data_IF_036342762496
#
_entry.id   IF_036342762496
#
_cell.length_a   1.000
_cell.length_b   1.000
_cell.length_c   1.000
_cell.angle_alpha   90.00
_cell.angle_beta   90.00
_cell.angle_gamma   90.00
#
_symmetry.space_group_name_H-M   'P 1'
#
loop_
_entity.id
_entity.type
_entity.pdbx_description
1 polymer ?
#
# COMPACT_ATOMS: atom_id res chain seq x y z
N UNK A 1 13.74 4.49 9.11
CA UNK A 1 14.05 4.73 7.68
C UNK A 1 12.48 4.67 7.28
N UNK A 2 12.53 5.73 5.98
CA UNK A 2 11.29 5.76 5.43
C UNK A 2 10.41 5.20 4.66
N UNK A 3 9.29 4.86 4.84
CA UNK A 3 8.53 4.00 4.36
C UNK A 3 8.34 3.82 2.99
N UNK A 4 8.82 4.37 1.84
CA UNK A 4 8.78 3.99 0.77
C UNK A 4 10.19 2.95 0.53
N UNK A 5 11.38 3.60 1.22
CA UNK A 5 12.64 2.79 0.88
C UNK A 5 12.00 1.34 1.78
N UNK A 6 11.07 1.06 2.77
CA UNK A 6 10.78 -0.16 3.55
C UNK A 6 10.30 -0.71 2.56
N UNK A 7 8.68 -0.91 1.23
CA UNK A 7 8.31 -1.05 0.60
C UNK A 7 9.03 -1.83 -0.74
N UNK A 8 10.14 -0.41 -0.90
CA UNK A 8 10.81 -0.94 -1.86
C UNK A 8 11.51 -1.67 -1.95
N UNK A 9 12.32 -2.53 -0.47
CA UNK A 9 13.11 -3.06 -0.01
C UNK A 9 12.43 -4.90 -0.19
N UNK A 10 10.78 -4.53 0.49
CA UNK A 10 9.73 -6.23 0.25
C UNK A 10 9.69 -6.17 -0.87
N UNK A 11 9.84 -5.29 -2.01
CA UNK A 11 9.08 -5.46 -3.50
C UNK A 11 7.64 -5.24 -3.65
N UNK A 12 7.01 -4.96 -2.54
CA UNK A 12 5.78 -5.19 -1.86
C UNK A 12 4.45 -3.54 -1.92
N UNK A 13 3.75 -4.06 -2.61
CA UNK A 13 2.53 -2.73 -2.16
C UNK A 13 1.51 -3.28 -0.80
N UNK A 14 1.52 -2.64 0.30
CA UNK A 14 0.93 -2.61 1.28
C UNK A 14 1.85 -3.08 2.63
N UNK A 15 0.99 -3.45 3.72
CA UNK A 15 1.89 -3.86 4.48
C UNK A 15 2.69 -5.23 4.02
N UNK A 16 3.95 -5.03 4.74
CA UNK A 16 4.46 -6.33 4.44
C UNK A 16 4.51 -7.58 5.95
N UNK A 17 3.39 -8.55 5.57
CA UNK A 17 3.11 -10.03 6.37
C UNK A 17 4.43 -10.59 6.99
N UNK A 18 5.16 -10.47 8.15
CA UNK A 18 5.99 -11.31 8.67
C UNK A 18 5.35 -12.17 9.72
N UNK A 19 5.34 -13.34 9.70
CA UNK A 19 4.70 -14.36 10.67
C UNK A 19 5.94 -14.89 11.60
N UNK A 20 5.84 -14.48 12.68
CA UNK A 20 6.81 -14.81 14.01
C UNK A 20 6.45 -16.08 14.27
N UNK A 21 7.58 -16.65 14.19
CA UNK A 21 7.32 -18.13 14.54
C UNK A 21 8.51 -18.77 15.92
N UNK A 22 7.57 -19.31 16.62
CA UNK A 22 7.68 -19.36 18.11
C UNK A 22 8.84 -20.77 17.96
N UNK A 23 10.22 -20.53 18.13
CA UNK A 23 10.94 -21.97 17.99
C UNK A 23 10.91 -22.71 19.30
N UNK A 24 10.85 -24.01 18.19
CA UNK A 24 10.66 -25.49 19.27
C UNK A 24 12.55 -26.08 18.76
N UNK A 25 12.28 -26.49 17.64
CA UNK A 25 13.31 -26.92 16.60
C UNK A 25 13.49 -26.93 15.16
N UNK A 26 14.46 -27.20 14.76
CA UNK A 26 14.50 -27.15 13.15
C UNK A 26 13.63 -27.63 12.56
N UNK A 27 12.71 -28.68 12.80
CA UNK A 27 11.62 -29.33 11.27
C UNK A 27 11.04 -28.78 11.63
N UNK A 28 10.28 -27.80 13.25
CA UNK A 28 9.14 -27.26 13.59
C UNK A 28 9.50 -25.63 12.55
N UNK A 29 10.83 -25.39 12.18
CA UNK A 29 10.84 -23.83 11.93
C UNK A 29 10.95 -24.37 10.45
N UNK A 30 11.27 -25.60 9.88
CA UNK A 30 10.75 -25.97 8.23
C UNK A 30 9.79 -25.90 7.99
N UNK A 31 8.52 -26.41 8.75
CA UNK A 31 7.37 -26.57 8.47
C UNK A 31 6.64 -25.29 8.24
N UNK A 32 7.10 -23.94 9.05
CA UNK A 32 6.45 -23.04 9.34
C UNK A 32 7.43 -22.30 8.37
N UNK A 33 8.02 -21.76 7.78
CA UNK A 33 9.08 -21.33 6.52
C UNK A 33 8.16 -21.82 5.63
N UNK A 34 7.79 -23.76 5.54
CA UNK A 34 7.27 -24.32 4.15
C UNK A 34 5.91 -23.11 4.06
N UNK A 35 5.01 -23.32 5.07
CA UNK A 35 3.68 -22.56 5.48
C UNK A 35 4.04 -21.14 5.27
N UNK A 36 4.72 -20.36 5.73
CA UNK A 36 5.06 -19.13 5.56
C UNK A 36 5.01 -18.26 4.40
N UNK A 37 5.75 -19.25 3.14
CA UNK A 37 6.23 -18.99 2.11
C UNK A 37 5.30 -18.98 1.07
N UNK A 38 4.58 -20.41 1.37
CA UNK A 38 3.90 -21.21 0.69
C UNK A 38 2.72 -20.33 0.59
N UNK A 39 2.01 -19.33 1.39
CA UNK A 39 1.08 -18.61 1.26
C UNK A 39 1.49 -16.73 0.91
N UNK A 40 2.89 -16.91 0.71
CA UNK A 40 3.51 -15.16 -0.16
C UNK A 40 3.67 -14.46 1.01
N UNK A 41 4.14 -15.20 2.16
CA UNK A 41 4.82 -13.78 3.09
C UNK A 41 5.77 -13.99 2.52
N UNK A 42 6.60 -12.49 3.10
CA UNK A 42 7.71 -11.79 2.84
C UNK A 42 9.24 -12.11 3.17
N UNK A 43 9.00 -12.88 4.47
CA UNK A 43 9.89 -13.41 5.15
C UNK A 43 9.23 -13.80 6.45
N UNK A 44 10.24 -14.34 7.57
CA UNK A 44 9.57 -14.66 9.25
C UNK A 44 10.47 -13.41 10.05
N UNK A 45 10.16 -13.78 11.12
CA UNK A 45 10.78 -13.55 12.39
C UNK A 45 10.87 -14.69 13.30
N UNK A 46 12.00 -15.31 13.50
CA UNK A 46 12.04 -16.51 14.84
C UNK A 46 12.45 -15.52 16.09
N UNK A 47 12.08 -16.40 17.28
CA UNK A 47 11.69 -16.13 18.56
C UNK A 47 11.93 -17.01 19.19
N UNK A 48 12.88 -17.26 20.00
CA UNK A 48 13.29 -17.86 21.32
C UNK A 48 12.30 -17.77 22.61
N UNK A 49 11.27 -18.80 23.02
CA UNK A 49 10.35 -18.55 24.25
C UNK A 49 10.86 -19.19 25.23
N UNK A 50 11.55 -20.71 25.15
CA UNK A 50 11.53 -21.69 25.70
C UNK A 50 12.76 -21.67 26.14
N UNK A 51 14.28 -20.93 25.88
CA UNK A 51 15.41 -20.97 25.92
C UNK A 51 15.89 -19.82 25.61
N UNK A 52 17.18 -19.81 26.18
CA UNK A 52 18.10 -18.79 25.96
C UNK A 52 19.11 -18.53 24.79
N UNK A 53 19.29 -17.14 24.74
CA UNK A 53 20.64 -17.10 23.07
C UNK A 53 21.18 -17.99 22.49
N UNK A 54 22.09 -18.41 24.00
CA UNK A 54 23.10 -19.31 23.82
C UNK A 54 22.25 -20.49 22.90
N UNK A 55 21.47 -21.19 23.60
CA UNK A 55 21.03 -22.39 22.62
C UNK A 55 20.18 -22.25 20.98
N UNK A 56 20.09 -20.86 21.39
CA UNK A 56 19.03 -20.48 20.03
C UNK A 56 20.18 -20.17 18.81
N UNK A 57 21.62 -19.20 19.32
CA UNK A 57 22.32 -19.22 17.95
C UNK A 57 22.48 -20.33 17.03
N UNK A 58 22.78 -21.54 17.89
CA UNK A 58 23.48 -22.72 16.79
C UNK A 58 21.98 -23.06 15.70
N UNK A 59 20.43 -22.69 16.59
CA UNK A 59 19.47 -23.31 15.42
C UNK A 59 19.61 -22.05 14.06
N UNK A 60 19.51 -20.59 14.96
CA UNK A 60 19.74 -19.82 13.69
C UNK A 60 20.31 -20.03 12.33
N UNK A 61 22.09 -20.45 12.96
CA UNK A 61 22.84 -21.02 12.09
C UNK A 61 22.77 -22.03 10.88
N UNK A 62 21.84 -22.96 11.82
CA UNK A 62 21.48 -23.95 10.55
C UNK A 62 19.90 -23.32 9.79
N UNK A 63 19.36 -22.80 10.45
CA UNK A 63 17.69 -22.41 9.44
C UNK A 63 18.44 -21.55 8.48
N UNK A 64 19.46 -20.30 8.28
CA UNK A 64 20.45 -19.34 7.49
C UNK A 64 20.63 -20.52 6.91
N UNK A 65 21.74 -21.68 6.64
CA UNK A 65 22.21 -21.94 6.22
C UNK A 65 21.31 -23.16 5.53
N UNK A 66 20.14 -23.21 5.02
CA UNK A 66 19.06 -23.95 4.63
C UNK A 66 17.89 -23.14 3.82
N UNK A 67 18.35 -21.90 4.41
CA UNK A 67 17.63 -20.86 3.96
C UNK A 67 17.82 -19.91 3.06
N UNK A 68 19.30 -19.99 2.60
CA UNK A 68 19.90 -18.39 2.38
C UNK A 68 19.54 -17.18 1.72
N UNK A 69 18.03 -17.54 1.40
CA UNK A 69 17.54 -16.45 0.56
C UNK A 69 16.20 -15.98 0.80
N UNK A 70 15.95 -16.84 2.16
CA UNK A 70 14.75 -16.38 2.50
C UNK A 70 14.87 -14.57 3.48
N UNK A 71 14.29 -13.74 3.58
CA UNK A 71 14.39 -12.95 4.65
C UNK A 71 13.94 -13.51 5.64
N UNK A 72 14.66 -12.77 6.61
CA UNK A 72 15.09 -13.53 8.62
C UNK A 72 15.09 -12.69 9.43
N UNK A 73 14.03 -12.17 10.37
CA UNK A 73 14.49 -11.55 11.25
C UNK A 73 14.37 -12.25 12.89
N UNK A 74 14.99 -11.65 13.48
CA UNK A 74 15.00 -12.57 14.85
C UNK A 74 14.49 -11.40 16.21
N UNK A 75 14.07 -12.26 17.34
CA UNK A 75 13.97 -11.36 18.37
C UNK A 75 14.36 -12.51 19.21
N UNK A 76 15.57 -12.11 20.16
CA UNK A 76 15.93 -12.33 21.77
C UNK A 76 15.04 -11.69 22.22
N UNK A 77 14.44 -12.91 23.14
CA UNK A 77 13.02 -12.78 23.98
C UNK A 77 13.75 -11.69 25.35
N UNK A 78 12.95 -10.10 24.87
CA UNK A 78 13.56 -9.70 26.37
C UNK A 78 14.86 -9.16 26.48
N UNK A 79 15.68 -9.44 25.39
CA UNK A 79 17.11 -8.87 25.12
C UNK A 79 16.96 -7.06 24.40
N UNK A 80 17.71 -6.36 24.97
CA UNK A 80 17.78 -5.38 24.23
C UNK A 80 18.53 -4.65 22.78
N UNK A 81 18.57 -3.60 22.11
CA UNK A 81 19.80 -3.68 21.23
C UNK A 81 20.92 -3.76 21.57
N UNK A 82 21.30 -3.43 23.32
CA UNK A 82 22.60 -3.27 23.40
C UNK A 82 23.24 -4.77 23.31
N UNK A 83 22.70 -5.67 24.22
CA UNK A 83 23.44 -7.05 23.98
C UNK A 83 23.11 -7.98 22.36
N UNK A 84 22.14 -7.27 21.49
CA UNK A 84 21.33 -8.26 20.41
C UNK A 84 22.72 -7.59 19.28
N UNK A 85 22.96 -6.09 19.03
CA UNK A 85 23.74 -5.92 17.78
C UNK A 85 25.29 -6.71 18.01
N UNK A 86 25.94 -6.55 18.95
CA UNK A 86 27.57 -7.27 18.97
C UNK A 86 26.85 -8.66 18.91
N UNK A 87 26.06 -9.66 18.65
CA UNK A 87 25.51 -11.31 18.37
C UNK A 87 25.77 -11.19 17.16
N UNK A 88 25.02 -10.23 16.04
CA UNK A 88 24.36 -10.02 15.27
C UNK A 88 25.60 -9.52 14.59
N UNK A 89 26.54 -8.80 14.53
CA UNK A 89 27.46 -7.94 13.96
C UNK A 89 28.32 -9.63 14.25
N UNK A 90 28.87 -10.49 15.32
CA UNK A 90 29.52 -11.10 14.55
C UNK A 90 29.22 -12.78 14.19
N UNK A 91 27.69 -12.61 13.89
CA UNK A 91 26.98 -13.38 12.90
C UNK A 91 27.47 -13.18 11.50
N UNK A 92 27.20 -11.78 11.29
CA UNK A 92 27.39 -11.06 9.87
C UNK A 92 29.07 -11.29 9.24
N UNK A 93 30.16 -11.06 10.45
CA UNK A 93 31.54 -11.24 10.18
C UNK A 93 31.94 -12.93 9.69
N UNK A 94 30.76 -13.65 9.76
CA UNK A 94 31.07 -14.83 9.75
C UNK A 94 30.10 -15.66 8.48
N UNK A 95 29.80 -14.93 7.94
CA UNK A 95 28.60 -14.68 6.84
C UNK A 95 27.24 -15.18 7.02
N UNK A 96 26.91 -14.84 7.91
CA UNK A 96 25.32 -15.37 8.56
C UNK A 96 24.28 -14.24 8.65
N UNK A 97 24.12 -13.06 8.19
CA UNK A 97 23.25 -11.87 7.87
C UNK A 97 22.21 -12.65 8.50
N UNK A 98 21.48 -11.70 9.46
CA UNK A 98 19.91 -12.25 9.71
C UNK A 98 19.64 -10.51 9.28
N UNK A 99 18.55 -10.71 8.84
CA UNK A 99 18.06 -9.14 7.90
C UNK A 99 17.77 -8.20 8.93
N UNK A 100 17.03 -8.86 10.01
CA UNK A 100 16.30 -7.71 11.07
C UNK A 100 16.41 -8.53 12.50
N UNK A 101 16.50 -7.43 13.44
CA UNK A 101 16.63 -7.44 14.65
C UNK A 101 15.22 -6.75 15.15
N UNK A 102 14.52 -7.81 16.34
CA UNK A 102 13.04 -6.79 16.69
C UNK A 102 13.37 -6.69 18.34
N UNK A 103 13.54 -5.98 18.89
CA UNK A 103 13.38 -5.83 20.08
C UNK A 103 11.95 -5.23 20.88
N UNK A 104 11.54 -6.39 21.81
CA UNK A 104 10.28 -5.68 21.96
C UNK A 104 10.39 -4.08 23.15
N UNK A 105 11.57 -4.23 23.53
CA UNK A 105 11.82 -2.97 24.36
C UNK A 105 13.21 -2.15 23.68
N UNK A 106 13.24 -0.65 22.86
CA UNK A 106 13.74 -0.09 22.72
C UNK A 106 14.89 1.19 23.34
N UNK A 107 14.35 1.11 24.36
CA UNK A 107 14.68 2.34 25.35
C UNK A 107 14.24 3.32 24.93
N UNK A 108 12.85 3.51 24.52
CA UNK A 108 12.47 4.71 24.46
C UNK A 108 11.92 5.45 26.11
N UNK A 109 12.19 6.40 26.12
CA UNK A 109 11.47 7.35 27.18
C UNK A 109 10.85 8.68 26.92
N UNK A 110 9.70 8.72 26.77
CA UNK A 110 9.12 9.93 26.32
C UNK A 110 9.08 11.00 27.18
N UNK A 111 9.16 11.06 28.63
CA UNK A 111 9.57 11.50 29.84
C UNK A 111 10.27 12.16 29.89
N UNK A 112 11.68 11.97 29.10
CA UNK A 112 13.38 12.60 29.17
C UNK A 112 12.75 13.37 27.72
N UNK A 113 13.83 14.69 27.80
CA UNK A 113 14.29 15.24 26.94
C UNK A 113 15.07 14.37 25.69
N UNK A 114 16.60 13.74 26.43
CA UNK A 114 17.39 13.22 26.03
C UNK A 114 17.26 11.85 26.24
N UNK A 115 17.70 10.93 25.22
CA UNK A 115 17.37 9.63 24.84
C UNK A 115 18.61 8.79 25.08
N UNK A 116 19.42 8.97 26.83
CA UNK A 116 20.57 8.45 26.52
C UNK A 116 20.53 6.72 26.21
N UNK A 117 19.34 5.75 27.16
CA UNK A 117 19.66 4.26 26.63
C UNK A 117 19.45 4.23 24.76
N UNK A 118 18.48 4.88 24.05
CA UNK A 118 18.74 5.04 22.19
C UNK A 118 20.00 5.27 21.92
N UNK A 119 20.49 6.72 22.31
CA UNK A 119 21.63 7.05 22.28
C UNK A 119 23.03 6.11 21.94
N UNK A 120 22.97 5.38 23.28
CA UNK A 120 24.05 4.28 23.52
C UNK A 120 23.91 2.53 22.35
N UNK A 121 22.66 2.62 22.11
CA UNK A 121 21.74 1.42 21.44
C UNK A 121 22.45 1.95 19.66
N UNK A 122 22.07 2.90 19.73
CA UNK A 122 22.35 3.34 18.06
C UNK A 122 24.30 3.10 18.15
N UNK A 123 25.10 3.84 19.12
CA UNK A 123 26.59 3.79 18.81
C UNK A 123 27.07 2.43 18.86
N UNK A 124 26.33 1.51 19.60
CA UNK A 124 26.75 0.00 20.05
C UNK A 124 26.26 -0.77 18.28
N UNK A 125 25.28 -0.13 18.20
CA UNK A 125 24.76 -1.01 16.70
C UNK A 125 25.75 -0.34 15.30
N UNK A 126 26.65 0.99 15.37
CA UNK A 126 27.19 1.43 14.71
C UNK A 126 28.72 0.55 14.77
N UNK A 127 29.23 0.31 16.10
CA UNK A 127 30.00 -0.19 16.43
C UNK A 127 30.29 -1.95 15.84
N UNK A 128 28.91 -2.67 15.55
CA UNK A 128 28.73 -4.41 15.35
C UNK A 128 29.22 -4.18 14.02
N UNK A 129 28.78 -2.96 13.54
CA UNK A 129 29.00 -3.02 11.60
C UNK A 129 27.50 -4.05 11.69
N UNK A 130 26.55 -4.09 11.84
CA UNK A 130 25.71 -5.33 11.66
C UNK A 130 24.53 -4.42 10.27
N UNK A 131 24.39 -5.21 9.15
CA UNK A 131 23.48 -4.09 8.09
C UNK A 131 22.49 -4.66 8.17
N UNK A 132 21.37 -5.09 9.11
CA UNK A 132 20.43 -5.35 9.13
C UNK A 132 19.42 -4.48 9.56
N UNK A 133 18.10 -4.71 9.22
CA UNK A 133 17.08 -3.44 9.70
C UNK A 133 16.25 -3.72 11.47
N UNK A 134 16.53 -2.58 12.22
CA UNK A 134 15.93 -2.30 13.55
C UNK A 134 14.35 -2.01 13.17
N UNK A 135 13.84 -2.96 13.99
CA UNK A 135 12.11 -2.93 14.80
C UNK A 135 12.73 -2.66 16.08
N UNK A 136 12.19 -1.80 16.54
CA UNK A 136 12.15 -1.06 17.63
C UNK A 136 10.94 -1.24 18.44
N UNK A 137 10.92 -1.98 19.79
CA UNK A 137 9.14 -1.82 20.37
C UNK A 137 9.32 -0.53 20.87
N UNK A 138 8.19 0.46 21.18
CA UNK A 138 7.68 1.48 21.61
C UNK A 138 6.25 1.45 22.16
N UNK A 139 6.00 1.97 23.72
CA UNK A 139 4.83 1.69 23.79
C UNK A 139 4.17 -0.17 23.79
N UNK A 140 5.65 -0.83 24.25
CA UNK A 140 4.81 -2.95 23.64
C UNK A 140 4.92 -2.65 25.10
N UNK A 141 4.30 -3.96 24.81
CA UNK A 141 3.39 -5.28 25.85
C UNK A 141 4.20 -5.59 26.95
N UNK A 142 5.54 -5.33 26.78
CA UNK A 142 6.38 -5.63 27.98
C UNK A 142 7.70 -4.66 28.17
N UNK A 143 6.90 -3.52 27.87
CA UNK A 143 7.78 -2.27 28.93
C UNK A 143 6.90 -1.63 29.42
N UNK A 144 7.81 -0.37 30.63
CA UNK A 144 6.51 0.24 30.97
C UNK A 144 5.50 0.64 30.18
N UNK A 145 4.35 1.30 31.43
CA UNK A 145 2.97 1.49 30.36
C UNK A 145 3.47 2.84 29.93
N UNK A 146 2.85 3.40 28.66
CA UNK A 146 2.64 4.70 28.03
C UNK A 146 1.52 5.22 28.05
N UNK A 147 1.24 6.24 28.49
CA UNK A 147 -0.02 6.81 28.76
C UNK A 147 -0.52 7.17 27.63
N UNK A 148 -1.95 6.73 27.09
CA UNK A 148 -2.33 7.11 25.88
C UNK A 148 -2.19 8.71 25.37
N UNK A 149 -2.11 9.48 26.60
CA UNK A 149 -1.75 11.35 25.76
C UNK A 149 -0.07 11.24 25.51
N UNK A 150 0.85 10.23 25.60
CA UNK A 150 2.36 10.60 25.51
C UNK A 150 2.25 9.29 24.06
N UNK A 151 1.22 8.81 23.60
CA UNK A 151 1.59 7.89 22.55
C UNK A 151 2.64 8.91 20.78
N UNK A 152 2.04 10.01 20.94
CA UNK A 152 2.55 10.70 19.69
C UNK A 152 3.65 11.36 20.02
N UNK A 153 4.29 11.88 21.53
CA UNK A 153 5.65 12.14 21.87
C UNK A 153 6.38 10.63 21.77
N UNK A 154 5.91 9.48 21.90
CA UNK A 154 6.91 8.00 22.13
C UNK A 154 7.33 7.63 20.88
N UNK A 155 5.98 7.68 19.71
CA UNK A 155 6.18 7.45 18.33
C UNK A 155 7.49 8.38 17.42
N UNK A 156 6.75 9.56 17.92
CA UNK A 156 7.82 10.97 17.21
C UNK A 156 9.65 10.39 17.62
N UNK A 157 9.68 10.79 19.26
CA UNK A 157 10.96 9.93 19.48
C UNK A 157 11.72 8.83 18.87
N UNK A 158 10.77 7.87 19.36
CA UNK A 158 11.02 6.57 19.12
C UNK A 158 11.95 6.58 17.11
N UNK A 159 10.97 6.92 15.91
CA UNK A 159 11.68 7.32 14.78
C UNK A 159 12.68 7.87 14.38
N UNK A 160 13.13 8.64 15.35
CA UNK A 160 14.94 8.82 15.34
C UNK A 160 15.49 8.20 15.11
N UNK A 161 15.46 6.64 15.68
CA UNK A 161 16.96 5.67 16.62
C UNK A 161 16.53 4.23 15.77
N UNK A 162 15.24 4.18 15.21
CA UNK A 162 15.26 2.63 14.54
C UNK A 162 14.63 3.02 13.25
N UNK A 163 14.94 1.74 12.28
CA UNK A 163 14.57 1.71 10.81
C UNK A 163 12.92 1.68 10.91
N UNK A 164 12.07 0.90 12.01
CA UNK A 164 10.86 0.35 12.32
C UNK A 164 10.28 0.62 12.83
N UNK A 165 9.89 1.82 13.49
CA UNK A 165 8.70 1.69 14.81
C UNK A 165 7.64 0.41 15.11
N UNK A 166 8.03 0.07 16.06
CA UNK A 166 7.16 -1.26 16.44
C UNK A 166 6.31 -0.99 17.26
N UNK A 167 5.07 -1.50 17.60
CA UNK A 167 3.90 -1.16 18.92
C UNK A 167 3.00 -2.28 18.87
N UNK A 168 2.12 -2.55 19.67
CA UNK A 168 1.50 -3.50 20.24
C UNK A 168 0.47 -3.27 21.24
N UNK A 169 -0.32 -4.33 21.18
CA UNK A 169 -1.68 -3.89 22.65
C UNK A 169 -1.12 -4.02 23.48
N UNK A 170 -1.56 -4.21 24.69
CA UNK A 170 -1.11 -4.10 26.26
C UNK A 170 -0.91 -5.66 26.40
N UNK A 171 -1.13 -7.05 26.00
CA UNK A 171 -0.81 -7.97 26.25
C UNK A 171 -0.19 -8.96 25.39
N UNK A 172 0.33 -10.05 25.35
CA UNK A 172 0.61 -11.21 24.46
C UNK A 172 -1.02 -11.62 22.96
N UNK A 173 -1.36 -11.56 21.89
CA UNK A 173 -2.64 -12.37 21.65
C UNK A 173 -3.41 -10.99 22.10
N UNK A 174 -3.42 -9.99 23.05
CA UNK A 174 -4.31 -8.71 22.62
C UNK A 174 -4.41 -7.83 21.15
N UNK A 175 -4.87 -7.51 20.90
CA UNK A 175 -5.03 -6.25 19.47
C UNK A 175 -4.51 -4.96 20.15
N UNK A 176 -4.05 -4.12 19.39
CA UNK A 176 -3.51 -2.83 20.19
C UNK A 176 -4.90 -2.23 19.59
N UNK A 177 -5.42 -1.32 20.34
CA UNK A 177 -6.65 -0.29 19.71
C UNK A 177 -6.37 0.24 18.81
N UNK A 178 -7.15 0.45 17.81
CA UNK A 178 -6.89 1.33 16.30
C UNK A 178 -6.65 2.76 16.47
N UNK A 179 -7.01 3.53 17.17
CA UNK A 179 -6.91 4.69 17.97
C UNK A 179 -5.63 5.11 18.17
N UNK A 180 -4.84 4.61 18.88
CA UNK A 180 -3.33 4.00 19.51
C UNK A 180 -2.39 3.65 17.82
N UNK A 181 -2.72 3.00 17.01
CA UNK A 181 -2.42 2.96 15.94
C UNK A 181 -1.96 4.04 14.80
N UNK A 182 -3.30 4.69 14.98
CA UNK A 182 -3.45 5.97 14.19
C UNK A 182 -2.98 7.17 14.97
N UNK A 183 -2.39 7.11 15.88
CA UNK A 183 -1.68 8.21 16.55
C UNK A 183 -0.47 8.05 16.19
N UNK A 184 -0.02 6.57 16.26
CA UNK A 184 1.47 6.52 15.86
C UNK A 184 1.47 7.04 14.43
N UNK A 185 0.76 6.11 13.40
CA UNK A 185 0.73 6.69 12.19
C UNK A 185 1.17 8.27 12.06
N UNK A 186 0.02 9.24 12.47
CA UNK A 186 0.29 10.33 12.39
C UNK A 186 1.56 10.92 13.09
N UNK A 187 2.34 10.49 13.96
CA UNK A 187 3.27 11.09 14.93
C UNK A 187 4.62 10.48 13.89
N UNK A 188 4.92 9.81 13.49
CA UNK A 188 6.02 8.53 12.89
C UNK A 188 5.87 9.40 11.55
N UNK A 189 4.81 10.29 10.71
CA UNK A 189 5.16 10.87 9.50
C UNK A 189 5.36 9.94 8.76
N UNK A 190 6.17 9.91 7.53
CA UNK A 190 6.69 9.01 6.65
C UNK A 190 7.95 7.97 7.03
N UNK A 191 7.72 7.73 8.08
CA UNK A 191 8.83 6.64 9.04
C UNK A 191 8.34 5.12 8.89
N UNK A 192 9.12 4.18 8.53
CA UNK A 192 8.33 3.06 9.27
C UNK A 192 7.56 2.72 10.36
N UNK A 193 6.24 2.12 10.25
CA UNK A 193 5.56 1.68 11.30
C UNK A 193 4.76 0.41 10.94
N UNK A 194 4.87 -0.83 12.42
CA UNK A 194 5.13 -1.96 12.47
C UNK A 194 3.97 -2.19 13.50
N UNK A 195 2.54 -3.21 13.21
CA UNK A 195 2.25 -3.27 14.41
C UNK A 195 2.47 -5.07 14.67
N UNK A 196 2.92 -5.04 16.22
CA UNK A 196 3.16 -6.87 16.57
C UNK A 196 2.02 -7.32 17.62
N UNK A 197 1.49 -8.42 17.61
CA UNK A 197 0.76 -8.80 18.85
C UNK A 197 -0.99 -8.61 18.29
N UNK A 198 -1.93 -9.80 18.31
CA UNK A 198 -3.36 -9.57 18.34
C UNK A 198 -4.03 -9.42 17.44
N UNK A 199 -2.90 -9.47 15.91
CA UNK A 199 -3.63 -9.24 14.44
C UNK A 199 -4.05 -10.53 14.28
N UNK A 200 -5.37 -10.56 13.73
CA UNK A 200 -5.75 -12.10 12.55
C UNK A 200 -6.66 -11.52 11.78
N UNK A 201 -6.86 -12.48 10.84
CA UNK A 201 -7.42 -12.62 9.25
C UNK A 201 -9.16 -11.26 9.47
N UNK A 202 -9.57 -11.52 10.87
CA UNK A 202 -10.94 -11.03 11.00
C UNK A 202 -10.33 -9.20 11.16
N UNK A 203 -9.41 -8.76 12.33
CA UNK A 203 -9.15 -7.50 12.56
C UNK A 203 -8.37 -6.82 11.39
N UNK A 204 -7.29 -7.27 10.75
CA UNK A 204 -6.43 -6.96 9.62
C UNK A 204 -6.61 -5.67 8.80
N UNK A 205 -7.94 -5.20 9.27
CA UNK A 205 -8.48 -4.69 8.11
C UNK A 205 -8.39 -2.87 9.04
N UNK A 206 -8.15 -2.75 10.34
CA UNK A 206 -8.59 -1.80 11.11
C UNK A 206 -6.65 -1.34 11.57
N UNK A 207 -5.80 -2.13 10.97
CA UNK A 207 -4.64 -1.84 10.72
C UNK A 207 -3.80 -1.91 9.54
N UNK A 208 -3.94 -2.32 8.78
CA UNK A 208 -3.57 -2.47 7.51
C UNK A 208 -3.48 -0.89 6.41
N UNK A 209 -4.32 0.12 6.95
CA UNK A 209 -4.61 0.93 6.32
C UNK A 209 -3.19 2.16 7.34
N UNK A 210 -2.36 1.84 8.17
CA UNK A 210 -2.05 2.75 8.69
C UNK A 210 -0.36 2.55 9.18
N UNK A 211 -0.35 0.98 8.82
CA UNK A 211 0.95 0.41 9.35
C UNK A 211 2.13 0.13 7.57
N UNK A 212 3.18 -0.09 8.49
CA UNK A 212 4.04 -0.55 7.18
C UNK A 212 4.12 -2.30 6.78
N UNK A 213 4.27 -2.66 8.61
CA UNK A 213 4.24 -4.19 8.43
C UNK A 213 3.38 -4.55 9.80
N UNK A 214 3.42 -6.09 9.08
CA UNK A 214 2.64 -7.11 10.71
C UNK A 214 3.21 -7.92 10.98
N UNK A 215 3.64 -7.99 12.01
CA UNK A 215 4.19 -8.97 13.29
C UNK A 215 3.04 -9.64 13.76
N UNK A 216 2.75 -10.94 13.10
CA UNK A 216 2.01 -11.94 13.27
C UNK A 216 2.15 -13.14 13.89
N UNK A 217 1.45 -13.43 15.13
CA UNK A 217 2.23 -15.16 15.05
C UNK A 217 0.15 -16.14 15.90
N UNK A 218 -0.38 -15.55 17.16
CA UNK A 218 -1.44 -16.39 17.80
C UNK A 218 -2.65 -16.10 16.63
N UNK A 219 -2.94 -14.86 15.98
CA UNK A 219 -3.78 -14.83 15.43
C UNK A 219 -3.36 -15.70 13.97
N UNK A 220 -2.72 -16.16 13.36
CA UNK A 220 -2.79 -17.22 12.21
C UNK A 220 -2.09 -18.45 12.69
N UNK A 221 -2.00 -18.49 13.89
CA UNK A 221 -1.50 -20.16 14.49
C UNK A 221 -2.72 -21.06 14.30
N UNK A 222 -2.35 -22.33 13.96
CA UNK A 222 -3.44 -23.63 14.75
C UNK A 222 -4.38 -23.21 16.12
N UNK A 223 -5.63 -23.83 15.61
CA UNK A 223 -6.52 -23.67 17.12
C UNK A 223 -5.39 -25.13 18.78
N UNK A 224 -5.68 -23.58 19.23
CA UNK A 224 -4.75 -24.31 20.61
C UNK A 224 -3.40 -24.50 20.15
N UNK A 225 -2.71 -23.90 19.68
CA UNK A 225 -1.41 -24.31 18.95
C UNK A 225 -0.64 -22.88 19.00
N UNK A 226 0.72 -22.66 20.20
CA UNK A 226 1.64 -21.74 20.00
C UNK A 226 2.55 -21.63 19.01
N UNK A 227 2.68 -22.60 18.40
CA UNK A 227 4.11 -23.23 17.47
C UNK A 227 3.74 -23.26 15.97
N UNK A 228 2.73 -23.49 15.89
CA UNK A 228 2.57 -23.96 14.16
C UNK A 228 1.39 -23.25 13.62
N UNK A 229 1.77 -22.69 12.75
CA UNK A 229 1.09 -21.46 11.55
C UNK A 229 0.07 -22.63 10.64
N UNK A 230 -1.16 -22.05 11.06
CA UNK A 230 -1.95 -22.29 10.15
C UNK A 230 -2.30 -21.81 8.22
N UNK A 231 -1.99 -22.61 7.77
CA UNK A 231 -1.57 -21.90 6.14
C UNK A 231 -2.91 -21.51 5.79
N UNK A 232 -4.13 -21.53 6.23
CA UNK A 232 -5.03 -21.11 5.61
C UNK A 232 -5.67 -19.56 6.29
N UNK A 233 -5.25 -19.78 7.83
CA UNK A 233 -5.28 -18.60 8.51
C UNK A 233 -4.31 -17.26 7.68
N UNK A 234 -3.42 -17.60 8.08
CA UNK A 234 -2.25 -16.94 7.19
C UNK A 234 -2.40 -16.36 5.62
N UNK A 235 -2.93 -17.03 4.78
CA UNK A 235 -3.12 -16.87 3.48
C UNK A 235 -4.27 -15.86 3.56
N UNK A 236 -5.42 -15.88 4.46
CA UNK A 236 -6.54 -14.77 4.47
C UNK A 236 -6.04 -13.96 4.90
N UNK A 237 -5.08 -13.39 5.90
CA UNK A 237 -4.74 -12.67 7.07
C UNK A 237 -4.19 -12.02 5.36
N UNK A 238 -2.98 -12.45 4.78
CA UNK A 238 -1.95 -11.45 3.84
C UNK A 238 -2.92 -11.19 2.27
N UNK A 239 -3.86 -12.11 1.97
CA UNK A 239 -5.36 -11.57 1.10
C UNK A 239 -5.69 -10.42 1.79
N UNK A 240 -6.15 -10.13 3.22
CA UNK A 240 -7.16 -9.00 3.93
C UNK A 240 -6.18 -8.07 3.66
N UNK A 241 -4.40 -8.09 3.65
CA UNK A 241 -4.05 -7.00 3.76
C UNK A 241 -3.86 -6.22 2.47
N UNK A 242 -3.43 -7.24 1.20
CA UNK A 242 -3.68 -6.54 0.08
C UNK A 242 -4.76 -5.37 -0.58
N UNK A 243 -6.07 -6.14 -0.07
CA UNK A 243 -7.17 -5.58 0.29
C UNK A 243 -7.54 -4.04 0.98
N UNK A 244 -6.36 -4.12 2.26
CA UNK A 244 -6.61 -3.15 2.46
C UNK A 244 -5.65 -2.01 2.38
N UNK A 245 -4.61 -2.73 1.80
CA UNK A 245 -3.26 -1.40 1.28
C UNK A 245 -4.53 -0.44 0.47
N UNK A 246 -5.25 -0.90 -0.60
CA UNK A 246 -6.06 0.41 -1.51
C UNK A 246 -6.51 0.88 -0.63
N UNK A 247 -6.68 0.92 0.95
CA UNK A 247 -7.17 1.90 2.05
C UNK A 247 -6.51 2.32 2.81
N UNK A 248 -5.40 2.61 2.37
CA UNK A 248 -4.17 3.17 3.17
C UNK A 248 -4.58 5.00 2.80
N UNK A 249 -5.75 5.44 3.62
CA UNK A 249 -6.29 6.90 3.94
C UNK A 249 -4.73 7.67 3.85
N UNK A 250 -3.87 8.24 3.02
CA UNK A 250 -3.30 9.48 3.72
C UNK A 250 -4.01 9.74 5.05
N UNK A 251 -3.61 9.75 6.43
CA UNK A 251 -3.47 9.99 7.50
C UNK A 251 -3.87 11.40 7.52
N UNK A 252 -5.57 11.00 8.35
CA UNK A 252 -6.75 11.93 7.96
C UNK A 252 -6.35 13.30 8.39
N UNK A 253 -5.23 13.95 7.50
CA UNK A 253 -5.37 15.17 7.35
C UNK A 253 -6.93 15.56 7.47
N UNK A 254 -7.18 16.49 8.73
CA UNK A 254 -8.27 17.28 8.61
C UNK A 254 -9.61 17.25 7.05
N UNK A 255 -10.58 16.86 6.85
CA UNK A 255 -11.63 16.98 5.90
C UNK A 255 -11.78 17.87 5.20
N UNK A 256 -10.66 19.16 4.68
CA UNK A 256 -10.42 19.49 3.66
C UNK A 256 -10.23 18.99 2.33
N UNK A 257 -11.21 18.85 1.56
CA UNK A 257 -11.08 17.71 0.20
C UNK A 257 -9.83 18.23 -0.63
N UNK A 258 -9.38 19.61 -0.48
CA UNK A 258 -8.74 20.51 -1.61
C UNK A 258 -7.16 19.60 -1.29
N UNK A 259 -6.99 18.83 0.29
CA UNK A 259 -5.60 18.80 0.77
C UNK A 259 -5.60 17.62 0.07
N UNK A 260 -6.38 16.22 0.21
CA UNK A 260 -6.45 15.24 -0.08
C UNK A 260 -5.86 15.24 -1.68
N UNK A 261 -6.98 15.92 -2.22
CA UNK A 261 -6.42 15.37 -4.13
C UNK A 261 -5.48 17.06 -4.49
N UNK A 262 -4.32 17.23 -3.83
CA UNK A 262 -3.34 18.11 -3.57
C UNK A 262 -2.41 18.35 -5.56
N UNK A 263 -2.80 17.01 -5.87
CA UNK A 263 -1.96 16.53 -7.15
C UNK A 263 -2.84 17.06 -8.84
N UNK A 264 -4.19 17.75 -8.01
CA UNK A 264 -5.22 18.36 -8.87
C UNK A 264 -4.30 19.95 -9.49
N UNK A 265 -3.19 20.12 -8.43
CA UNK A 265 -2.75 21.61 -8.63
C UNK A 265 -1.56 21.39 -9.77
N UNK A 266 -0.83 19.92 -10.63
CA UNK A 266 -0.04 19.96 -11.12
C UNK A 266 -0.62 19.77 -12.65
N UNK A 267 -2.14 19.74 -12.84
CA UNK A 267 -2.57 19.75 -14.11
C UNK A 267 -2.75 21.14 -14.77
N UNK A 268 -1.69 21.07 -15.62
CA UNK A 268 -1.51 22.29 -16.73
C UNK A 268 -2.51 23.08 -17.49
N UNK A 269 -2.74 24.10 -17.19
CA UNK A 269 -3.18 24.86 -18.41
C UNK A 269 -3.53 24.94 -19.59
N UNK A 270 -4.51 24.58 -20.51
CA UNK A 270 -4.09 24.48 -22.32
C UNK A 270 -3.54 25.99 -22.37
N UNK A 271 -2.85 25.74 -23.53
CA UNK A 271 -2.26 27.41 -24.22
C UNK A 271 -2.87 26.97 -25.29
N UNK A 272 -3.32 26.20 -26.00
CA UNK A 272 -3.70 25.81 -27.56
C UNK A 272 -5.38 26.11 -28.09
N UNK A 273 -5.94 26.97 -27.21
CA UNK A 273 -6.96 28.17 -26.96
C UNK A 273 -8.36 27.10 -26.96
N UNK A 274 -9.83 27.74 -27.31
CA UNK A 274 -10.58 27.19 -27.27
C UNK A 274 -11.17 25.94 -27.34
N UNK A 275 -10.28 25.63 -28.38
CA UNK A 275 -10.92 24.22 -29.77
C UNK A 275 -10.00 22.84 -28.75
N UNK A 276 -9.24 22.91 -27.42
CA UNK A 276 -8.89 22.05 -26.67
C UNK A 276 -9.38 21.46 -25.66
N UNK A 277 -9.24 20.62 -25.00
CA UNK A 277 -9.64 20.08 -23.54
C UNK A 277 -8.45 21.63 -22.87
N UNK A 278 -9.24 22.36 -22.08
CA UNK A 278 -8.87 23.12 -20.95
C UNK A 278 -7.80 23.18 -20.09
N UNK A 279 -7.29 21.96 -19.87
CA UNK A 279 -6.81 21.34 -18.89
C UNK A 279 -5.81 20.06 -19.48
N UNK A 280 -4.22 20.31 -19.37
CA UNK A 280 -3.48 18.90 -19.25
C UNK A 280 -3.39 18.17 -18.58
N UNK A 281 -4.75 17.03 -18.08
CA UNK A 281 -4.22 16.01 -17.18
C UNK A 281 -2.79 15.30 -17.34
N UNK A 282 -1.98 15.46 -18.49
CA UNK A 282 -1.59 14.45 -18.57
C UNK A 282 0.28 15.21 -17.80
N UNK A 283 -0.02 16.54 -17.55
CA UNK A 283 1.17 17.32 -17.13
C UNK A 283 1.69 16.29 -15.36
N UNK A 284 0.09 16.05 -14.39
CA UNK A 284 0.31 15.48 -13.44
C UNK A 284 0.79 13.93 -13.47
N UNK A 285 0.87 13.23 -14.83
CA UNK A 285 1.79 12.03 -14.76
C UNK A 285 3.36 11.87 -14.43
N UNK A 286 3.79 13.44 -15.28
CA UNK A 286 5.12 13.89 -15.39
C UNK A 286 5.70 13.30 -13.51
N UNK A 287 5.14 14.01 -12.76
CA UNK A 287 5.54 14.04 -11.22
C UNK A 287 5.02 12.40 -10.58
N UNK A 288 5.67 11.51 -10.73
CA UNK A 288 5.63 10.59 -10.14
C UNK A 288 5.13 10.44 -9.01
N UNK A 289 5.02 11.34 -8.03
CA UNK A 289 4.01 11.27 -6.59
C UNK A 289 2.83 11.12 -6.62
N UNK A 290 2.70 12.76 -7.54
CA UNK A 290 1.07 13.24 -8.35
C UNK A 290 0.32 12.09 -8.80
N UNK A 291 1.23 11.50 -9.78
CA UNK A 291 0.72 10.52 -10.97
C UNK A 291 -0.18 9.22 -9.83
N UNK A 292 1.21 8.76 -8.41
CA UNK A 292 0.82 7.56 -7.58
C UNK A 292 -0.24 8.15 -6.96
N UNK A 293 -0.56 9.33 -6.29
CA UNK A 293 -1.75 9.79 -5.12
C UNK A 293 -2.73 9.74 -6.66
N UNK A 294 -3.29 9.62 -7.59
CA UNK A 294 -4.04 10.29 -8.36
C UNK A 294 -4.72 8.93 -8.37
N UNK A 295 -3.74 7.66 -8.61
CA UNK A 295 -4.12 6.24 -9.35
C UNK A 295 -4.69 5.27 -7.54
N UNK A 296 -3.95 6.31 -6.61
CA UNK A 296 -4.68 5.20 -5.45
C UNK A 296 -5.92 5.62 -4.80
N UNK A 297 -5.94 7.27 -5.19
CA UNK A 297 -7.43 8.06 -5.27
C UNK A 297 -8.67 7.38 -5.85
N UNK A 298 -8.23 6.77 -7.27
CA UNK A 298 -9.52 6.14 -8.32
C UNK A 298 -9.31 4.77 -8.25
N UNK A 299 -8.51 4.69 -7.55
CA UNK A 299 -8.29 2.74 -6.96
C UNK A 299 -9.76 2.49 -5.88
N UNK A 300 -9.52 3.26 -4.50
CA UNK A 300 -9.70 3.43 -3.27
C UNK A 300 -11.35 3.09 -2.78
N UNK A 301 -12.14 3.78 -4.09
CA UNK A 301 -13.69 3.29 -3.88
C UNK A 301 -13.64 1.60 -4.33
N UNK A 302 -12.76 1.44 -5.52
CA UNK A 302 -12.97 0.19 -5.71
C UNK A 302 -12.46 -1.31 -4.85
N UNK A 303 -11.92 -0.83 -3.98
CA UNK A 303 -10.64 -2.01 -3.01
C UNK A 303 -11.74 -3.18 -2.20
N UNK A 304 -12.93 -3.12 -2.06
CA UNK A 304 -13.72 -4.15 -1.53
C UNK A 304 -14.10 -4.86 -2.98
N UNK A 305 -14.09 -4.35 -4.15
CA UNK A 305 -14.54 -4.91 -5.16
C UNK A 305 -13.69 -5.91 -6.19
N UNK A 306 -14.31 -7.19 -6.79
CA UNK A 306 -13.69 -8.12 -7.34
C UNK A 306 -13.17 -7.45 -8.89
N UNK A 307 -12.18 -7.04 -9.20
CA UNK A 307 -11.75 -6.67 -10.60
C UNK A 307 -10.83 -7.68 -11.47
N UNK A 308 -11.44 -8.61 -12.27
CA UNK A 308 -10.67 -9.53 -12.88
C UNK A 308 -9.64 -8.53 -13.76
N UNK A 309 -10.21 -7.32 -14.41
CA UNK A 309 -9.70 -6.39 -15.84
C UNK A 309 -10.13 -5.38 -15.92
N UNK A 310 -8.97 -4.54 -16.20
CA UNK A 310 -9.09 -3.25 -16.58
C UNK A 310 -9.67 -2.93 -17.89
N UNK A 311 -10.26 -2.38 -18.23
CA UNK A 311 -10.78 -1.85 -19.58
C UNK A 311 -10.44 -0.14 -19.83
N UNK A 312 -8.94 -0.17 -20.94
CA UNK A 312 -8.66 1.27 -20.75
C UNK A 312 -9.19 1.47 -22.31
N UNK A 313 -9.43 2.88 -21.98
CA UNK A 313 -10.27 3.55 -23.68
C UNK A 313 -9.01 4.37 -24.29
N UNK A 314 -9.12 4.22 -25.68
CA UNK A 314 -8.40 5.58 -26.45
C UNK A 314 -8.17 6.96 -26.29
N UNK A 315 -7.48 7.81 -25.98
CA UNK A 315 -5.75 6.86 -25.88
C UNK A 315 -5.44 7.23 -24.67
N UNK A 316 -5.74 8.40 -23.70
CA UNK A 316 -5.45 8.77 -22.18
C UNK A 316 -5.54 7.89 -21.57
N UNK A 317 -7.18 6.85 -21.51
CA UNK A 317 -7.21 6.23 -20.74
C UNK A 317 -6.11 4.63 -20.31
N UNK A 318 -5.47 4.53 -21.46
CA UNK A 318 -4.31 3.19 -21.41
C UNK A 318 -3.20 3.75 -20.13
N UNK A 319 -3.03 4.91 -20.23
CA UNK A 319 -1.87 5.15 -19.40
C UNK A 319 -2.26 4.95 -18.16
N UNK A 320 -3.69 5.43 -18.02
CA UNK A 320 -3.98 5.50 -16.38
C UNK A 320 -4.79 3.80 -16.27
N UNK A 321 -5.58 3.58 -16.92
CA UNK A 321 -5.90 2.22 -16.82
C UNK A 321 -4.59 1.15 -16.57
N UNK A 322 -3.04 1.44 -17.19
CA UNK A 322 -2.05 0.35 -17.30
C UNK A 322 -1.92 0.61 -15.65
N UNK A 323 -1.58 1.65 -15.13
CA UNK A 323 -1.40 2.44 -13.61
C UNK A 323 -1.96 1.36 -12.73
N UNK A 324 -3.60 1.79 -12.71
CA UNK A 324 -4.72 0.84 -11.92
C UNK A 324 -4.28 -0.40 -12.21
N UNK A 325 -3.99 -1.11 -13.36
CA UNK A 325 -3.90 -2.49 -13.92
C UNK A 325 -2.65 -3.10 -12.52
N UNK A 326 -1.41 -2.32 -12.95
CA UNK A 326 -0.18 -2.54 -12.63
C UNK A 326 -0.55 -2.68 -10.42
N UNK A 327 -1.21 -1.65 -10.34
CA UNK A 327 -1.79 -1.41 -8.69
C UNK A 327 -2.66 -2.21 -8.35
N UNK A 328 -3.79 -3.00 -8.84
CA UNK A 328 -4.34 -4.07 -8.61
C UNK A 328 -3.97 -5.20 -8.86
N UNK A 329 -2.58 -5.53 -9.44
CA UNK A 329 -2.40 -6.86 -9.53
C UNK A 329 -3.04 -7.61 -10.71
N UNK A 330 -4.28 -6.95 -11.48
CA UNK A 330 -4.64 -7.29 -12.78
C UNK A 330 -3.95 -7.19 -13.94
N UNK A 331 -5.21 -8.05 -15.05
CA UNK A 331 -4.66 -7.53 -16.50
C UNK A 331 -5.01 -6.24 -17.11
N UNK A 332 -4.98 -5.85 -18.43
CA UNK A 332 -5.90 -4.29 -19.21
C UNK A 332 -6.05 -4.88 -20.44
N UNK A 333 -6.83 -5.10 -21.26
CA UNK A 333 -7.65 -4.34 -22.50
C UNK A 333 -8.10 -2.84 -23.00
N UNK A 334 -7.74 -2.89 -24.18
CA UNK A 334 -7.65 -1.97 -24.68
C UNK A 334 -9.02 -1.68 -25.55
N UNK A 335 -9.87 -0.21 -25.01
CA UNK A 335 -10.78 -0.10 -26.14
C UNK A 335 -10.13 1.02 -27.11
N UNK A 336 -10.58 0.81 -28.25
CA UNK A 336 -9.56 1.64 -29.27
C UNK A 336 -10.50 2.32 -30.29
N UNK A 337 -10.11 2.87 -31.07
CA UNK A 337 -10.77 3.61 -32.00
C UNK A 337 -10.61 2.69 -33.37
N UNK A 338 -11.64 1.91 -34.04
CA UNK A 338 -11.83 1.10 -35.30
C UNK A 338 -10.42 0.96 -36.04
N UNK A 339 -10.21 -0.02 -36.37
CA UNK A 339 -9.59 -0.13 -36.96
C UNK A 339 -7.86 -0.02 -36.59
N UNK A 340 -7.62 -0.12 -35.40
CA UNK A 340 -6.27 -0.23 -34.86
C UNK A 340 -5.85 -1.54 -34.04
N UNK A 341 -6.58 -2.67 -33.82
CA UNK A 341 -6.30 -3.75 -33.42
C UNK A 341 -6.20 -5.04 -34.45
N UNK A 342 -4.61 -5.62 -34.75
CA UNK A 342 -4.41 -6.52 -35.77
C UNK A 342 -5.05 -7.86 -35.33
N UNK A 343 -5.84 -7.86 -34.87
CA UNK A 343 -6.87 -9.23 -34.17
C UNK A 343 -8.58 -8.63 -34.72
N UNK A 344 -8.93 -10.02 -34.45
CA UNK A 344 -10.33 -10.13 -34.86
C UNK A 344 -11.02 -9.06 -34.08
N UNK A 345 -11.94 -8.17 -34.09
CA UNK A 345 -12.49 -7.02 -33.21
C UNK A 345 -14.28 -7.31 -33.13
N UNK A 346 -14.53 -7.18 -31.93
CA UNK A 346 -16.22 -6.49 -32.31
C UNK A 346 -16.21 -4.87 -32.29
N UNK A 347 -17.63 -4.66 -32.88
CA UNK A 347 -16.78 -2.79 -33.48
C UNK A 347 -18.77 -2.34 -32.87
N UNK A 348 -18.38 -1.08 -32.31
CA UNK A 348 -19.95 0.01 -32.00
C UNK A 348 -19.73 1.02 -32.68
N UNK A 349 -20.54 1.51 -32.87
CA UNK A 349 -20.62 3.08 -33.81
C UNK A 349 -20.96 3.70 -32.66
N UNK A 350 -20.85 4.88 -32.56
CA UNK A 350 -21.16 6.11 -31.58
C UNK A 350 -21.06 7.74 -31.75
N UNK A 351 -21.59 8.21 -31.69
CA UNK A 351 -21.47 9.86 -31.62
C UNK A 351 -20.82 10.66 -30.42
N UNK A 352 -19.38 11.22 -30.59
CA UNK A 352 -18.93 11.63 -29.72
C UNK A 352 -18.72 13.05 -29.53
N UNK A 353 -17.99 13.71 -28.75
CA UNK A 353 -18.42 15.05 -28.48
C UNK A 353 -18.42 16.01 -29.79
N UNK A 354 -17.84 15.98 -30.61
CA UNK A 354 -17.72 16.54 -31.57
C UNK A 354 -19.26 16.18 -32.61
N UNK A 355 -19.66 15.75 -32.57
CA UNK A 355 -21.07 15.45 -32.81
C UNK A 355 -20.84 14.13 -34.17
N UNK A 356 -19.54 13.89 -34.76
CA UNK A 356 -19.30 12.76 -35.34
C UNK A 356 -19.42 11.82 -35.30
N UNK A 357 -20.01 10.68 -36.20
CA UNK A 357 -19.78 9.11 -36.08
C UNK A 357 -18.38 8.64 -35.74
N UNK A 358 -18.17 7.78 -34.88
CA UNK A 358 -16.84 7.09 -34.91
C UNK A 358 -17.10 5.89 -34.32
N UNK A 359 -16.56 4.78 -34.90
CA UNK A 359 -16.43 3.49 -33.84
C UNK A 359 -15.24 3.23 -32.95
N UNK A 360 -15.74 2.58 -32.10
CA UNK A 360 -14.98 1.85 -31.04
C UNK A 360 -14.75 0.08 -31.46
N UNK A 361 -13.07 -0.50 -30.82
CA UNK A 361 -13.21 -1.99 -31.22
C UNK A 361 -12.64 -2.20 -30.32
N UNK A 362 -13.06 -3.52 -29.86
CA UNK A 362 -12.52 -4.41 -28.96
C UNK A 362 -11.80 -5.80 -29.52
N UNK A 363 -10.50 -6.46 -28.95
CA UNK A 363 -10.37 -7.69 -29.45
C UNK A 363 -11.23 -8.78 -29.15
N UNK A 364 -11.44 -10.04 -29.80
CA UNK A 364 -12.40 -10.69 -29.33
C UNK A 364 -11.43 -12.06 -29.93
N UNK A 365 -11.58 -13.20 -28.57
CA UNK A 365 -12.31 -12.80 -28.20
C UNK A 365 -11.72 -11.62 -26.43
N UNK A 366 -12.28 -11.11 -25.86
CA UNK A 366 -11.36 -10.14 -24.58
C UNK A 366 -11.87 -10.70 -23.15
N UNK A 367 -13.30 -11.05 -23.48
CA UNK A 367 -13.39 -11.96 -22.08
C UNK A 367 -13.78 -13.28 -21.82
N UNK A 368 -14.24 -13.70 -20.68
CA UNK A 368 -14.80 -14.81 -20.13
C UNK A 368 -16.23 -14.39 -19.76
N UNK A 369 -17.32 -14.75 -20.09
CA UNK A 369 -18.91 -14.49 -19.32
C UNK A 369 -18.98 -14.65 -17.93
N UNK A 370 -18.85 -13.38 -17.57
CA UNK A 370 -19.26 -13.18 -16.35
C UNK A 370 -17.55 -12.31 -15.39
N UNK A 371 -16.89 -12.21 -16.76
CA UNK A 371 -15.87 -11.33 -15.92
C UNK A 371 -16.08 -10.17 -15.57
N UNK A 372 -15.48 -9.38 -14.47
CA UNK A 372 -15.72 -8.09 -13.49
C UNK A 372 -14.36 -7.13 -14.30
N UNK A 373 -15.08 -6.30 -15.00
CA UNK A 373 -14.05 -5.01 -15.91
C UNK A 373 -14.71 -4.06 -14.97
N UNK A 374 -12.98 -3.04 -14.41
CA UNK A 374 -13.34 -1.43 -14.36
C UNK A 374 -12.64 -0.69 -15.65
N UNK A 375 -14.33 0.15 -16.21
CA UNK A 375 -13.17 1.00 -17.48
C UNK A 375 -12.91 2.25 -16.97
N UNK A 376 -11.87 2.23 -17.83
CA UNK A 376 -11.14 3.22 -17.18
C UNK A 376 -10.67 4.64 -18.28
N UNK A 377 -10.75 5.46 -18.12
CA UNK A 377 -10.74 6.85 -19.32
C UNK A 377 -10.52 7.73 -18.35
N UNK A 378 -9.68 9.18 -18.87
CA UNK A 378 -9.16 10.30 -18.45
C UNK A 378 -10.19 11.21 -18.35
N UNK A 379 -10.47 12.00 -19.15
CA UNK A 379 -12.05 12.84 -19.41
C UNK A 379 -13.21 12.68 -19.72
N UNK A 380 -14.17 12.32 -19.03
CA UNK A 380 -15.69 11.79 -19.79
C UNK A 380 -16.68 13.31 -20.06
N UNK A 381 -16.77 13.65 -21.73
CA UNK A 381 -17.42 14.65 -21.55
C UNK A 381 -19.01 14.18 -21.49
N UNK A 382 -19.21 13.61 -22.74
CA UNK A 382 -20.87 13.76 -22.52
C UNK A 382 -20.92 12.25 -22.89
N UNK A 383 -20.21 11.20 -22.78
CA UNK A 383 -20.56 10.00 -22.26
C UNK A 383 -21.09 8.74 -23.55
N UNK A 384 -20.76 9.59 -24.67
CA UNK A 384 -20.56 8.30 -25.73
C UNK A 384 -19.55 7.53 -25.88
N UNK A 385 -18.32 8.05 -26.15
CA UNK A 385 -16.87 6.83 -26.07
C UNK A 385 -16.93 5.70 -25.00
N UNK A 386 -17.62 6.09 -23.37
CA UNK A 386 -17.74 5.05 -22.36
C UNK A 386 -18.84 4.51 -22.44
N UNK A 387 -20.44 5.00 -23.38
CA UNK A 387 -21.48 3.99 -23.61
C UNK A 387 -21.46 2.91 -24.64
N UNK A 388 -19.90 3.20 -25.82
CA UNK A 388 -19.65 2.39 -26.55
C UNK A 388 -18.72 1.39 -26.05
N UNK A 389 -18.02 1.97 -24.91
CA UNK A 389 -17.00 0.66 -24.57
C UNK A 389 -17.89 -0.09 -23.36
N UNK A 390 -19.22 0.12 -22.73
CA UNK A 390 -19.58 -0.33 -21.74
C UNK A 390 -20.70 -1.77 -22.56
N UNK A 391 -20.65 -1.34 -23.71
CA UNK A 391 -21.76 -2.19 -24.96
C UNK A 391 -20.95 -3.27 -26.03
N UNK A 392 -19.89 -2.45 -25.51
CA UNK A 392 -18.83 -3.80 -26.25
C UNK A 392 -18.19 -4.90 -25.26
N UNK A 393 -18.06 -4.56 -23.79
CA UNK A 393 -17.79 -5.10 -23.15
C UNK A 393 -19.00 -6.45 -22.52
N UNK A 394 -20.50 -5.61 -22.77
CA UNK A 394 -20.80 -6.46 -22.27
C UNK A 394 -21.59 -7.41 -23.61
N UNK A 395 -21.57 -6.97 -24.48
CA UNK A 395 -21.91 -8.15 -26.07
C UNK A 395 -21.01 -9.28 -25.44
N UNK A 396 -19.89 -9.14 -25.13
CA UNK A 396 -18.36 -10.14 -24.76
C UNK A 396 -18.76 -10.89 -23.73
N UNK A 397 -19.70 -10.97 -22.99
CA UNK A 397 -20.39 -11.28 -21.53
C UNK A 397 -18.90 -10.91 -20.56
N UNK A 398 -18.66 -9.84 -20.64
CA UNK A 398 -17.85 -8.73 -19.26
C UNK A 398 -19.20 -8.07 -18.30
N UNK A 399 -18.95 -7.68 -17.21
CA UNK A 399 -19.70 -6.97 -16.40
C UNK A 399 -19.05 -5.91 -15.87
N UNK A 400 -19.47 -4.40 -16.62
CA UNK A 400 -18.78 -3.26 -16.12
C UNK A 400 -19.19 -3.04 -14.35
N UNK A 401 -18.05 -3.27 -13.43
CA UNK A 401 -18.26 -3.05 -11.70
C UNK A 401 -18.11 -1.72 -11.61
N UNK A 402 -17.81 -0.50 -12.80
CA UNK A 402 -17.30 1.09 -12.52
C UNK A 402 -16.39 1.23 -13.52
N UNK A 403 -16.71 3.16 -13.48
CA UNK A 403 -16.10 3.82 -14.13
C UNK A 403 -15.12 4.56 -13.12
N UNK A 404 -13.94 4.10 -13.69
CA UNK A 404 -12.91 5.69 -13.17
C UNK A 404 -12.24 6.52 -14.27
N UNK A 405 -12.35 7.71 -13.63
CA UNK A 405 -11.32 8.75 -14.89
C UNK A 405 -10.98 10.02 -14.08
N UNK A 406 -10.25 11.06 -14.30
CA UNK A 406 -9.66 11.95 -13.48
C UNK A 406 -11.34 13.29 -13.81
N UNK A 407 -12.09 13.16 -14.94
CA UNK A 407 -13.19 14.21 -14.73
C UNK A 407 -14.45 13.78 -15.33
N UNK A 408 -15.38 13.57 -14.60
CA UNK A 408 -16.60 13.77 -15.10
C UNK A 408 -17.35 14.84 -15.52
N UNK A 409 -17.46 15.07 -16.88
CA UNK A 409 -18.59 16.49 -17.06
C UNK A 409 -19.88 16.14 -16.60
N UNK A 410 -20.56 16.84 -15.55
CA UNK A 410 -22.34 17.23 -15.37
C UNK A 410 -22.91 17.40 -16.50
N UNK A 411 -23.25 16.63 -17.32
CA UNK A 411 -24.25 16.46 -18.70
C UNK A 411 -25.45 15.58 -17.99
N UNK A 412 -26.81 15.63 -18.76
CA UNK A 412 -27.50 14.71 -18.54
C UNK A 412 -27.41 13.13 -19.27
N UNK A 413 -26.81 12.78 -19.80
CA UNK A 413 -25.71 11.72 -20.56
C UNK A 413 -25.24 10.91 -19.39
N UNK A 414 -24.24 11.80 -18.88
CA UNK A 414 -23.21 11.51 -17.96
C UNK A 414 -23.87 11.15 -16.56
N UNK A 415 -24.80 12.12 -16.36
CA UNK A 415 -26.02 11.67 -14.94
C UNK A 415 -26.49 10.80 -14.99
N UNK A 416 -26.80 9.88 -16.34
CA UNK A 416 -26.90 9.16 -16.33
C UNK A 416 -26.52 7.45 -16.23
N UNK A 417 -25.49 7.70 -16.68
CA UNK A 417 -24.28 6.88 -16.97
C UNK A 417 -23.92 6.60 -15.20
N UNK A 418 -23.81 8.12 -14.74
CA UNK A 418 -23.68 8.12 -12.62
C UNK A 418 -24.67 7.52 -11.96
N UNK A 419 -26.00 7.43 -12.46
CA UNK A 419 -26.94 6.52 -11.71
C UNK A 419 -26.56 4.95 -11.90
N UNK A 420 -26.52 4.30 -13.17
CA UNK A 420 -26.52 2.89 -13.70
C UNK A 420 -25.32 2.72 -13.09
N UNK A 421 -23.94 3.36 -13.26
CA UNK A 421 -22.92 2.79 -12.57
C UNK A 421 -21.92 3.50 -11.61
N UNK A 422 -21.24 2.76 -10.74
CA UNK A 422 -20.56 3.57 -9.68
C UNK A 422 -19.53 4.60 -10.34
N UNK A 423 -18.94 5.72 -10.60
CA UNK A 423 -18.61 6.20 -11.25
C UNK A 423 -17.34 6.90 -10.33
N UNK A 424 -15.98 6.93 -10.29
CA UNK A 424 -14.92 7.78 -9.16
C UNK A 424 -14.38 8.50 -10.26
N UNK A 425 -13.94 9.44 -9.55
CA UNK A 425 -13.46 10.94 -10.35
C UNK A 425 -12.45 11.11 -9.86
N UNK A 426 -11.30 11.79 -9.81
CA UNK A 426 -9.95 12.91 -8.97
C UNK A 426 -10.75 13.96 -8.99
N UNK A 427 -11.84 14.60 -9.99
CA UNK A 427 -12.68 15.91 -9.51
C UNK A 427 -13.80 15.65 -9.29
N UNK A 428 -14.53 15.86 -7.98
CA UNK A 428 -15.06 15.24 -7.54
C UNK A 428 -16.33 16.18 -8.07
N UNK A 429 -17.51 15.71 -8.33
CA UNK A 429 -19.02 16.74 -8.58
C UNK A 429 -19.12 17.21 -7.48
N UNK A 430 -19.75 18.06 -7.99
CA UNK A 430 -20.12 19.28 -7.25
C UNK A 430 -19.18 19.92 -6.09
N UNK A 431 -18.01 20.14 -6.26
CA UNK A 431 -16.69 20.76 -5.68
C UNK A 431 -16.77 22.06 -6.42
N UNK A 432 -16.11 23.28 -5.89
CA UNK A 432 -15.99 23.72 -6.73
C UNK A 432 -14.83 24.21 -7.72
N UNK A 433 -13.58 22.64 -7.45
CA UNK A 433 -12.77 22.83 -8.26
C UNK A 433 -14.05 22.22 -9.97
N UNK A 434 -15.04 21.20 -9.25
CA UNK A 434 -15.58 20.89 -10.45
C UNK A 434 -16.88 22.27 -11.25
N UNK A 435 -17.10 23.15 -10.66
CA UNK A 435 -17.69 23.76 -10.76
C UNK A 435 -16.81 25.21 -11.68
N UNK A 436 -15.26 25.41 -11.65
CA UNK A 436 -14.38 26.18 -12.56
C UNK A 436 -13.97 25.13 -13.71
N UNK A 437 -14.07 23.60 -14.05
CA UNK A 437 -13.87 22.84 -14.31
C UNK A 437 -15.31 23.18 -15.75
N UNK A 438 -16.22 23.09 -15.08
CA UNK A 438 -17.30 23.38 -16.39
C UNK A 438 -17.27 24.93 -16.48
N UNK A 439 -16.90 25.83 -15.92
CA UNK A 439 -16.46 27.19 -16.65
C UNK A 439 -15.35 27.56 -17.49
N UNK A 440 -14.67 26.25 -17.68
CA UNK A 440 -13.67 26.14 -18.58
C UNK A 440 -12.27 27.10 -17.86
N UNK A 441 -12.10 27.56 -16.94
CA UNK A 441 -11.69 28.58 -15.88
C UNK A 441 -11.10 28.10 -14.43
N UNK A 442 -9.62 27.94 -14.31
CA UNK A 442 -9.21 27.51 -12.91
C UNK A 442 -8.73 28.78 -12.42
N UNK A 443 -8.43 29.29 -10.99
CA UNK A 443 -8.11 30.06 -9.99
C UNK A 443 -6.62 30.48 -10.09
N UNK A 444 -6.06 29.29 -10.33
CA UNK A 444 -4.05 29.08 -10.62
C UNK A 444 -4.05 29.29 -12.29
N UNK A 445 -4.73 29.49 -13.09
CA UNK A 445 -4.15 29.39 -14.09
C UNK A 445 -3.40 31.06 -14.70
N UNK A 446 -3.29 32.10 -14.05
CA UNK A 446 -2.68 33.09 -14.09
C UNK A 446 -1.03 32.92 -13.44
N UNK A 447 -1.30 32.05 -12.18
CA UNK A 447 -0.11 31.76 -10.90
C UNK A 447 0.36 30.55 -11.34
N UNK A 448 0.26 30.11 -12.84
CA UNK A 448 0.36 28.15 -12.66
C UNK A 448 2.00 28.29 -12.72
N UNK A 449 2.62 27.39 -11.36
CA UNK A 449 4.10 27.04 -11.65
C UNK A 449 4.52 26.18 -12.40
N UNK A 450 4.97 26.34 -13.40
CA UNK A 450 5.04 25.04 -14.53
C UNK A 450 6.10 24.20 -14.47
N UNK A 451 7.31 24.79 -13.16
CA UNK A 451 8.22 23.40 -12.34
C UNK A 451 7.39 22.69 -11.37
N UNK A 452 6.13 23.02 -11.26
CA UNK A 452 5.58 22.23 -10.30
C UNK A 452 5.01 20.73 -10.92
N UNK A 453 5.26 20.66 -12.18
CA UNK A 453 4.97 19.30 -13.35
C UNK A 453 5.96 18.46 -12.58
N UNK A 454 7.53 19.25 -12.80
CA UNK A 454 8.03 17.88 -12.70
C UNK A 454 8.73 17.51 -11.19
N UNK A 455 9.33 16.38 -11.26
CA UNK A 455 9.58 16.02 -9.84
C UNK A 455 10.64 16.90 -9.24
N UNK A 456 10.90 16.69 -7.95
CA UNK A 456 11.49 17.30 -6.65
C UNK A 456 12.69 16.75 -7.40
N UNK A 457 13.73 17.64 -7.39
CA UNK A 457 14.99 16.92 -7.53
C UNK A 457 16.09 16.62 -6.52
N UNK A 458 16.10 15.07 -6.17
CA UNK A 458 16.41 14.51 -5.01
C UNK A 458 17.68 14.75 -4.79
#
# INVERSE_FOLDING_TARGET
MHNRAFHKHFKVVGPVVLPVIHVQDQAQIDRNIAVAVGCGAQGVFLINHDFDVDRFLPILEQCRNANPLLWMGVNFLGVTGREAFPILGRLEKKGLLIDAYWADDACINEKNEIQTDAEEIEAIRQESSWSGLYFGGTAFKKQRVVDPEDYSLAAKLASQWMDVVTTSGVATGQAAEPEKIATFRCAVGDSALAVASGVTPENVKNYAPYVDAILVATGVNEADDFYNLDGARLARLIENCRYADSSREPARLNDNSSERRWYLRHMAPTVKGDTFAWLDPSSAYINGRAFTAMVDDLIYPFRFDKIDVIAGVDAAGYILGAALAVRLGTGIVTVRKAGKLPVPTDEVEFVNYTKRPQSLELRVPAFRPGTKVLLVDQWIETGGTIGGAIELIERQGGIVVGIAAIAIEQTPATLALQKKYRCVTSVLPQSDYQAQCNKKYMDFFDEFNWESIFPDVI
#
